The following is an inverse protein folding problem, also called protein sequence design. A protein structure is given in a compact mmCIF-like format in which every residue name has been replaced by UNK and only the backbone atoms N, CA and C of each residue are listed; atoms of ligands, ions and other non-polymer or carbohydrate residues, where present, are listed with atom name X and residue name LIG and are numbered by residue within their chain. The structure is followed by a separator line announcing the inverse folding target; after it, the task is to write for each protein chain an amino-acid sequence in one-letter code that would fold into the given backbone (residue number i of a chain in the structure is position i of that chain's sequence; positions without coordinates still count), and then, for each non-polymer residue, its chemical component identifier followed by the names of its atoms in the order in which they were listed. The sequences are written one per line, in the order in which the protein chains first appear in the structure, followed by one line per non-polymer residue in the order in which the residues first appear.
data_IF_594991089504
#
_entry.id   IF_594991089504
#
_cell.length_a   1.000
_cell.length_b   1.000
_cell.length_c   1.000
_cell.angle_alpha   90.00
_cell.angle_beta   90.00
_cell.angle_gamma   90.00
#
_symmetry.space_group_name_H-M   'P 1'
#
loop_
_entity.id
_entity.type
_entity.pdbx_description
1 polymer ?
#
# COMPACT_ATOMS: atom_id res chain seq x y z
N UNK A 1 1.05 25.11 0.31
CA UNK A 1 0.96 23.41 0.54
C UNK A 1 0.47 23.29 -0.28
N UNK A 2 0.78 22.05 -0.77
CA UNK A 2 0.60 21.17 -2.23
C UNK A 2 -0.48 20.31 -1.75
N UNK A 3 -1.63 20.29 -2.21
CA UNK A 3 -2.68 19.14 -2.16
C UNK A 3 -2.87 18.14 -3.21
N UNK A 4 -2.80 17.18 -2.47
CA UNK A 4 -2.41 15.96 -3.82
C UNK A 4 -4.19 15.28 -3.52
N UNK A 5 -4.57 15.11 -4.84
CA UNK A 5 -5.97 14.58 -5.06
C UNK A 5 -6.20 13.83 -6.47
N UNK A 6 -7.10 13.36 -7.00
CA UNK A 6 -7.15 12.45 -8.33
C UNK A 6 -6.53 10.84 -8.65
N UNK A 7 -6.12 11.03 -9.80
CA UNK A 7 -5.39 9.54 -9.91
C UNK A 7 -4.25 9.52 -10.45
N UNK A 8 -3.62 8.57 -9.76
CA UNK A 8 -2.19 8.31 -10.33
C UNK A 8 -2.01 6.96 -10.84
N UNK A 9 -1.23 7.43 -12.23
CA UNK A 9 -1.35 6.04 -12.88
C UNK A 9 0.65 6.59 -12.96
N UNK A 10 0.78 5.03 -12.74
CA UNK A 10 2.47 4.48 -12.37
C UNK A 10 2.67 3.84 -13.53
N UNK A 11 3.72 3.90 -14.46
CA UNK A 11 4.35 2.88 -15.38
C UNK A 11 5.32 2.93 -15.27
N UNK A 12 6.37 1.81 -15.05
CA UNK A 12 7.43 1.66 -15.24
C UNK A 12 8.18 1.41 -16.66
N UNK A 13 9.55 1.40 -17.10
CA UNK A 13 10.31 1.25 -17.93
C UNK A 13 10.59 -0.07 -18.22
N UNK A 14 10.29 -0.77 -19.42
CA UNK A 14 10.22 -2.89 -19.34
C UNK A 14 12.13 -3.01 -19.03
N UNK A 15 12.80 -1.82 -18.59
CA UNK A 15 14.26 -2.57 -17.90
C UNK A 15 13.80 -2.89 -16.35
N UNK A 16 13.37 -1.90 -15.99
CA UNK A 16 12.96 -2.21 -14.28
C UNK A 16 12.18 -3.50 -13.93
N UNK A 17 13.18 -3.85 -12.78
CA UNK A 17 12.61 -5.56 -12.68
C UNK A 17 12.46 -4.90 -10.74
N UNK A 18 10.94 -4.44 -10.37
CA UNK A 18 10.69 -4.28 -9.09
C UNK A 18 11.06 -5.24 -8.09
N UNK A 19 11.48 -5.47 -7.06
CA UNK A 19 12.02 -6.40 -6.17
C UNK A 19 11.76 -5.56 -4.58
N UNK A 20 11.06 -6.93 -3.33
CA UNK A 20 11.10 -6.39 -2.56
C UNK A 20 11.66 -5.03 -2.03
N UNK A 21 11.13 -4.42 -1.27
CA UNK A 21 11.69 -3.01 -0.85
C UNK A 21 12.27 -2.36 -2.09
N UNK A 22 11.86 -2.14 -2.76
CA UNK A 22 12.14 -0.74 -3.89
C UNK A 22 11.21 0.11 -3.36
N UNK A 23 12.09 1.49 -3.89
CA UNK A 23 10.87 2.54 -3.30
C UNK A 23 11.74 3.22 -4.34
N UNK A 24 10.13 4.55 -5.09
CA UNK A 24 10.12 5.25 -5.81
C UNK A 24 9.59 6.40 -5.68
N UNK A 25 10.41 8.00 -5.48
CA UNK A 25 9.71 9.48 -5.12
C UNK A 25 9.37 9.19 -5.99
N UNK A 26 7.60 10.48 -5.77
CA UNK A 26 7.12 10.75 -7.18
C UNK A 26 6.83 12.20 -6.82
N UNK A 27 6.51 12.95 -5.43
CA UNK A 27 6.94 14.16 -5.55
C UNK A 27 7.98 14.31 -4.05
N UNK A 28 8.78 14.96 -4.18
CA UNK A 28 9.55 15.22 -3.03
C UNK A 28 9.75 16.82 -2.69
N UNK A 29 9.75 17.30 -1.55
CA UNK A 29 10.35 18.54 -1.29
C UNK A 29 9.63 20.07 -1.19
N UNK A 30 7.72 19.31 -1.27
CA UNK A 30 7.18 20.49 -0.50
C UNK A 30 6.49 20.28 0.52
N UNK A 31 5.70 21.56 1.36
CA UNK A 31 4.92 20.96 2.12
C UNK A 31 3.14 20.33 1.57
N UNK A 32 2.92 19.29 1.82
CA UNK A 32 1.96 18.56 1.36
C UNK A 32 0.32 17.56 1.99
N UNK A 33 -0.35 17.67 1.40
CA UNK A 33 -1.45 16.91 2.59
C UNK A 33 -2.32 16.59 1.31
N UNK A 34 -3.21 15.52 1.82
CA UNK A 34 -4.49 14.80 0.59
C UNK A 34 -3.34 13.78 0.22
N UNK A 35 -4.51 12.99 -0.35
CA UNK A 35 -3.87 11.33 -1.38
C UNK A 35 -4.27 10.91 -2.68
N UNK A 36 -4.09 10.83 -3.44
CA UNK A 36 -4.41 10.23 -4.87
C UNK A 36 -5.69 9.48 -4.61
N UNK A 37 -6.89 9.49 -4.91
CA UNK A 37 -8.03 8.77 -4.75
C UNK A 37 -8.36 7.82 -5.49
N UNK A 38 -7.50 7.45 -6.51
CA UNK A 38 -7.30 6.34 -7.53
C UNK A 38 -5.87 5.91 -7.94
N UNK A 39 -5.54 5.07 -7.62
CA UNK A 39 -4.14 4.11 -7.77
C UNK A 39 -3.88 3.06 -8.62
N UNK A 40 -2.97 3.15 -10.22
CA UNK A 40 -3.31 2.14 -10.98
C UNK A 40 -2.09 2.29 -11.33
N UNK A 41 -1.51 0.76 -10.91
CA UNK A 41 -0.14 0.52 -10.89
C UNK A 41 0.12 -0.62 -11.97
N UNK A 42 1.41 -0.90 -12.28
CA UNK A 42 1.64 -2.71 -13.18
C UNK A 42 1.29 -3.55 -12.38
N UNK A 43 0.89 -4.93 -12.53
CA UNK A 43 0.53 -5.90 -11.72
C UNK A 43 2.36 -5.93 -11.27
N UNK A 44 2.26 -6.22 -10.35
CA UNK A 44 3.16 -6.27 -9.00
C UNK A 44 3.72 -8.17 -9.30
N UNK A 45 5.11 -8.02 -8.87
CA UNK A 45 5.63 -9.57 -9.01
C UNK A 45 4.92 -10.67 -8.02
N UNK A 46 4.75 -11.64 -8.29
CA UNK A 46 4.02 -12.68 -7.67
C UNK A 46 3.91 -12.46 -5.87
N UNK A 47 3.29 -11.98 -5.24
CA UNK A 47 3.29 -12.14 -3.04
C UNK A 47 3.65 -10.78 -2.83
N UNK A 48 4.15 -9.61 -3.70
CA UNK A 48 4.08 -8.44 -3.17
C UNK A 48 2.66 -7.64 -4.28
N UNK A 49 3.05 -6.07 -2.99
CA UNK A 49 1.85 -5.46 -3.56
C UNK A 49 2.56 -3.89 -3.67
N UNK A 50 2.35 -3.03 -4.38
CA UNK A 50 2.76 -1.46 -4.96
C UNK A 50 1.55 -0.59 -3.51
N UNK A 51 2.68 0.10 -2.94
CA UNK A 51 1.36 0.97 -1.94
C UNK A 51 2.07 2.33 -2.24
N UNK A 52 1.45 3.29 -2.19
CA UNK A 52 1.70 4.41 -2.13
C UNK A 52 1.55 5.37 -1.38
N UNK A 53 2.19 5.69 -0.60
CA UNK A 53 2.76 6.53 0.67
C UNK A 53 2.78 8.02 0.56
N UNK A 54 1.94 9.23 1.32
CA UNK A 54 1.71 10.02 1.40
C UNK A 54 2.33 10.57 2.66
N UNK A 55 3.21 11.32 3.33
CA UNK A 55 3.85 12.06 4.25
C UNK A 55 3.79 13.72 3.90
N UNK A 56 3.76 14.33 4.82
CA UNK A 56 4.09 15.92 4.79
C UNK A 56 4.94 16.43 3.64
N UNK A 57 5.81 15.76 2.96
CA UNK A 57 6.92 16.33 2.54
C UNK A 57 7.75 15.06 1.31
N UNK A 58 6.78 14.31 1.39
CA UNK A 58 7.22 13.36 -0.01
C UNK A 58 5.81 12.35 0.05
N UNK A 59 6.09 11.75 -1.68
CA UNK A 59 5.37 10.87 -1.77
C UNK A 59 5.53 10.02 -2.50
N UNK A 60 5.59 8.32 -1.89
CA UNK A 60 6.59 7.79 -3.00
C UNK A 60 5.62 6.32 -2.86
N UNK A 61 6.20 5.36 -3.90
CA UNK A 61 5.43 4.21 -3.91
C UNK A 61 6.44 3.59 -3.77
N UNK A 62 6.32 1.75 -2.89
CA UNK A 62 7.08 1.18 -2.59
C UNK A 62 6.39 -0.18 -3.01
N UNK A 63 7.57 -1.16 -2.81
CA UNK A 63 7.02 -2.75 -3.08
C UNK A 63 7.24 -3.26 -1.87
N UNK A 64 5.72 -3.55 -1.45
CA UNK A 64 6.05 -4.68 -0.29
C UNK A 64 5.41 -5.21 -0.46
N UNK A 65 5.13 -6.56 1.18
CA UNK A 65 4.47 -7.53 1.15
C UNK A 65 2.98 -7.15 1.41
N UNK A 66 2.07 -8.12 0.92
CA UNK A 66 0.29 -7.68 1.93
C UNK A 66 0.49 -7.46 2.58
N UNK A 67 1.03 -8.21 3.69
CA UNK A 67 0.76 -8.24 5.12
C UNK A 67 1.38 -7.04 6.14
N UNK A 68 2.25 -6.13 5.49
CA UNK A 68 2.61 -5.15 5.68
C UNK A 68 1.95 -3.45 5.13
N UNK A 69 1.21 -3.41 5.93
CA UNK A 69 0.06 -2.28 5.47
C UNK A 69 0.50 -1.16 5.85
N UNK A 70 1.30 -0.67 7.14
CA UNK A 70 2.65 -0.01 7.27
C UNK A 70 3.45 1.11 6.26
N UNK A 71 3.47 -0.08 5.54
CA UNK A 71 4.80 -0.47 4.20
C UNK A 71 6.36 0.50 5.23
N UNK A 72 6.56 -0.13 6.54
CA UNK A 72 7.66 0.22 7.21
C UNK A 72 8.97 -1.65 6.89
N UNK A 73 8.52 -2.34 6.07
CA UNK A 73 8.64 -3.19 5.90
C UNK A 73 9.26 -4.92 6.59
N UNK A 74 7.87 -4.26 7.70
CA UNK A 74 7.94 -5.81 8.87
C UNK A 74 6.36 -5.83 8.88
N UNK A 75 6.07 -6.99 9.11
CA UNK A 75 4.71 -7.49 9.32
C UNK A 75 5.04 -7.56 10.89
N UNK A 76 4.24 -6.42 11.70
CA UNK A 76 4.14 -6.45 12.89
C UNK A 76 2.63 -5.70 13.64
N UNK A 77 2.62 -6.05 15.33
CA UNK A 77 1.37 -5.30 15.70
C UNK A 77 1.08 -4.47 14.96
N UNK A 78 1.85 -3.51 14.54
CA UNK A 78 1.39 -2.20 13.90
C UNK A 78 0.45 -2.32 12.20
N UNK A 79 1.27 -3.47 11.55
CA UNK A 79 0.09 -3.37 10.54
C UNK A 79 -1.14 -3.99 11.19
N UNK A 80 -1.13 -5.06 11.89
CA UNK A 80 -2.75 -5.49 12.85
C UNK A 80 -3.50 -3.48 13.27
N UNK A 81 -2.71 -2.94 14.13
CA UNK A 81 -3.25 -2.08 14.62
C UNK A 81 -4.17 -1.02 13.51
N UNK A 82 -2.96 -0.94 12.13
CA UNK A 82 -3.81 -0.34 11.03
C UNK A 82 -4.75 -0.66 10.38
N UNK A 83 -4.67 -2.17 10.15
CA UNK A 83 -6.22 -2.79 9.65
C UNK A 83 -7.25 -2.40 10.56
N UNK A 84 -7.35 -2.90 11.78
CA UNK A 84 -8.38 -2.41 12.74
C UNK A 84 -8.72 -0.89 12.60
N UNK A 85 -7.75 0.17 12.34
CA UNK A 85 -8.83 1.40 12.23
C UNK A 85 -9.50 1.59 10.94
N UNK A 86 -8.63 1.04 9.86
CA UNK A 86 -9.20 1.23 8.51
C UNK A 86 -10.78 -0.03 8.23
N UNK A 87 -10.29 -0.70 8.83
CA UNK A 87 -11.59 -1.41 8.80
C UNK A 87 -12.68 -1.45 9.47
N UNK A 88 -12.40 -0.64 10.38
CA UNK A 88 -13.50 0.50 11.92
C UNK A 88 -13.95 1.69 11.29
N UNK A 89 -13.78 1.80 10.05
CA UNK A 89 -14.27 2.98 9.18
C UNK A 89 -14.31 3.09 7.66
N UNK A 90 -14.62 1.67 7.44
CA UNK A 90 -15.23 1.39 5.76
C UNK A 90 -13.98 1.76 5.23
N UNK A 91 -13.25 1.70 5.45
CA UNK A 91 -11.68 1.70 4.39
C UNK A 91 -11.70 0.58 3.25
N UNK A 92 -11.88 0.58 2.35
CA UNK A 92 -11.45 -0.27 1.30
C UNK A 92 -10.08 -0.44 1.39
N UNK A 93 -9.24 0.49 1.65
CA UNK A 93 -7.72 0.24 1.45
C UNK A 93 -7.52 -1.36 2.00
N UNK A 94 -8.43 -1.90 3.04
CA UNK A 94 -8.72 -3.19 3.74
C UNK A 94 -9.18 -4.35 3.36
N UNK A 95 -10.11 -3.70 2.12
CA UNK A 95 -10.62 -4.76 1.31
C UNK A 95 -9.80 -5.91 0.32
N UNK A 96 -9.04 -7.12 1.16
CA UNK A 96 -7.90 -7.90 0.85
C UNK A 96 -8.17 -9.51 0.03
N UNK A 97 -9.97 -9.39 -0.08
CA UNK A 97 -9.96 -10.05 -1.40
C UNK A 97 -10.55 -9.97 -2.03
N UNK A 98 -10.91 -8.51 -2.06
CA UNK A 98 -11.21 -7.69 -3.61
C UNK A 98 -12.40 -7.61 -3.46
N UNK A 99 -13.41 -7.87 -2.79
CA UNK A 99 -14.71 -8.52 -2.96
C UNK A 99 -15.50 -6.94 -2.91
N UNK A 100 -15.21 -6.30 -2.99
CA UNK A 100 -15.94 -4.95 -1.97
C UNK A 100 -16.50 -4.66 -1.55
N UNK A 101 -16.98 -5.92 -0.31
CA UNK A 101 -17.09 -5.48 1.04
C UNK A 101 -16.52 -5.80 1.68
N UNK A 102 -16.53 -5.40 3.16
CA UNK A 102 -15.40 -5.35 4.49
C UNK A 102 -16.01 -6.00 5.32
N UNK A 103 -15.48 -7.85 5.19
CA UNK A 103 -16.18 -8.41 6.14
C UNK A 103 -15.25 -9.63 6.89
N UNK A 104 -15.41 -10.57 7.28
CA UNK A 104 -14.86 -11.73 7.76
C UNK A 104 -13.64 -12.40 6.77
N UNK A 105 -13.89 -12.06 6.05
CA UNK A 105 -12.98 -12.49 4.79
C UNK A 105 -11.76 -12.14 4.66
N UNK A 106 -12.05 -11.04 4.71
CA UNK A 106 -10.47 -10.06 4.90
C UNK A 106 -9.87 -9.94 5.88
N UNK A 107 -10.57 -10.24 6.90
CA UNK A 107 -9.84 -10.01 8.34
C UNK A 107 -8.99 -11.36 8.03
N UNK A 108 -9.25 -12.96 7.45
CA UNK A 108 -8.57 -13.96 7.87
C UNK A 108 -7.63 -13.53 6.45
N UNK A 109 -8.48 -13.09 4.75
CA UNK A 109 -6.86 -13.00 4.29
C UNK A 109 -5.79 -11.79 4.51
N UNK A 110 -6.38 -11.28 5.50
CA UNK A 110 -5.12 -10.36 6.02
C UNK A 110 -4.15 -11.12 6.67
N UNK A 111 -4.84 -11.84 7.73
CA UNK A 111 -3.69 -12.49 8.54
C UNK A 111 -3.15 -13.70 8.07
N UNK A 112 -3.50 -14.01 7.20
CA UNK A 112 -2.85 -15.03 5.72
C UNK A 112 -1.52 -14.62 5.68
N UNK A 113 -1.85 -13.73 4.82
CA UNK A 113 -0.55 -12.44 4.37
C UNK A 113 0.03 -12.36 5.40
N UNK A 114 -0.31 -11.79 6.58
CA UNK A 114 0.43 -11.43 7.88
C UNK A 114 1.06 -12.14 8.87
N UNK A 115 0.54 -13.55 8.90
CA UNK A 115 1.55 -14.68 9.12
C UNK A 115 2.32 -15.20 8.29
N UNK A 116 2.39 -14.98 6.83
CA UNK A 116 3.43 -15.28 6.00
C UNK A 116 4.53 -14.36 5.92
N UNK A 117 4.03 -13.02 6.49
CA UNK A 117 5.45 -11.77 6.63
C UNK A 117 5.52 -11.77 5.29
N UNK A 118 7.35 -10.74 5.25
CA UNK A 118 7.67 -10.24 4.07
C UNK A 118 8.49 -11.05 3.21
N UNK A 119 9.44 -12.01 3.66
CA UNK A 119 10.42 -12.95 3.64
C UNK A 119 10.12 -14.05 2.45
N UNK A 120 9.09 -13.91 1.56
CA UNK A 120 8.37 -14.68 0.79
C UNK A 120 8.92 -14.99 -0.48
#
# INVERSE_FOLDING_TARGET
VMHIDGTLDVRFDESVQPAFGDRWALIEGTRQEGFFRNVITPDPPAGLIYRVETNSNETFIVLTCPGDLNADFRTDYLDIALFMVRFGVDDLVVDFDGDGDLDFYDVATFLAWFTQGCDA
#
